data_IF_346970067237
#
_entry.id   IF_346970067237
#
_cell.length_a   1.000
_cell.length_b   1.000
_cell.length_c   1.000
_cell.angle_alpha   90.00
_cell.angle_beta   90.00
_cell.angle_gamma   90.00
#
_symmetry.space_group_name_H-M   'P 1'
#
loop_
_entity.id
_entity.type
_entity.pdbx_description
1 polymer ?
#
# COMPACT_ATOMS: atom_id res chain seq x y z
N UNK A 1 31.58 3.77 -8.53
CA UNK A 1 31.46 5.21 -7.63
C UNK A 1 30.79 6.15 -8.24
N UNK A 2 30.71 6.68 -9.67
CA UNK A 2 29.84 8.34 -9.50
C UNK A 2 28.59 7.63 -9.56
N UNK A 3 27.66 6.18 -10.10
CA UNK A 3 26.32 6.02 -9.95
C UNK A 3 25.85 5.70 -8.42
N UNK A 4 26.68 5.12 -7.60
CA UNK A 4 26.48 5.24 -6.14
C UNK A 4 26.25 6.32 -5.25
N UNK A 5 27.22 7.17 -6.04
CA UNK A 5 27.40 8.30 -5.04
C UNK A 5 25.95 9.56 -5.66
N UNK A 6 25.72 9.29 -6.83
CA UNK A 6 24.34 9.98 -7.36
C UNK A 6 23.38 9.22 -6.87
N UNK A 7 22.66 7.90 -6.58
CA UNK A 7 22.15 7.56 -5.86
C UNK A 7 22.07 7.57 -4.39
N UNK A 8 22.73 7.56 -3.36
CA UNK A 8 23.07 8.41 -2.04
C UNK A 8 22.45 9.83 -2.17
N UNK A 9 22.80 10.42 -2.91
CA UNK A 9 22.75 12.20 -3.17
C UNK A 9 20.99 12.06 -3.18
N UNK A 10 20.30 11.15 -4.53
CA UNK A 10 18.86 10.90 -4.57
C UNK A 10 18.20 11.07 -3.20
N UNK A 11 18.70 9.52 -2.25
CA UNK A 11 18.26 9.40 -1.33
C UNK A 11 17.89 10.49 -0.16
N UNK A 12 18.97 11.11 -0.42
CA UNK A 12 18.93 12.27 0.85
C UNK A 12 18.53 13.50 0.63
N UNK A 13 17.95 14.18 -0.58
CA UNK A 13 17.23 14.75 -0.96
C UNK A 13 16.06 14.88 -0.63
N UNK A 14 15.30 16.07 0.15
CA UNK A 14 13.97 15.85 0.57
C UNK A 14 13.04 16.22 -0.41
N UNK A 15 11.87 15.31 -0.59
CA UNK A 15 10.76 14.40 -1.87
C UNK A 15 9.54 15.17 -1.39
N UNK A 16 8.92 15.47 -2.34
CA UNK A 16 7.77 15.40 -2.46
C UNK A 16 6.64 14.23 -3.18
N UNK A 17 5.42 13.86 -3.28
CA UNK A 17 5.27 13.07 -4.34
C UNK A 17 3.15 13.62 -4.02
N UNK A 18 2.79 13.99 -5.16
CA UNK A 18 1.78 14.85 -5.20
C UNK A 18 0.39 13.60 -5.69
N UNK A 19 0.84 12.60 -6.36
CA UNK A 19 0.07 11.39 -6.27
C UNK A 19 0.16 10.15 -6.20
N UNK A 20 -0.56 9.72 -5.31
CA UNK A 20 0.06 8.41 -4.92
C UNK A 20 -1.27 7.54 -4.26
N UNK A 21 -1.63 5.98 -4.94
CA UNK A 21 -2.50 5.42 -4.66
C UNK A 21 -2.39 4.50 -3.48
N UNK A 22 -3.05 5.12 -2.45
CA UNK A 22 -2.44 4.15 -1.25
C UNK A 22 -2.55 2.64 -1.41
N UNK A 23 -3.50 2.04 -1.89
CA UNK A 23 -3.73 0.76 -2.38
C UNK A 23 -2.70 -0.10 -3.26
N UNK A 24 -2.27 1.27 -3.96
CA UNK A 24 -0.81 0.76 -5.14
C UNK A 24 0.40 1.15 -4.51
N UNK A 25 0.26 1.43 -3.10
CA UNK A 25 1.79 1.25 -2.64
C UNK A 25 1.88 0.23 -1.63
N UNK A 26 1.13 -0.77 -1.44
CA UNK A 26 1.43 -1.76 -0.64
C UNK A 26 1.98 -2.84 -0.94
N UNK A 27 3.10 -2.87 -0.03
CA UNK A 27 4.58 -3.89 0.03
C UNK A 27 3.90 -5.26 -0.67
N UNK A 28 4.74 -6.28 -1.11
CA UNK A 28 4.40 -7.63 -1.65
C UNK A 28 5.00 -7.98 -0.62
N UNK A 29 5.42 -8.01 0.72
CA UNK A 29 5.72 -8.80 2.33
C UNK A 29 4.08 -8.49 3.09
N UNK A 30 3.75 -7.30 2.91
CA UNK A 30 2.38 -6.32 3.26
C UNK A 30 1.08 -7.18 2.44
N UNK A 31 1.21 -7.33 1.52
CA UNK A 31 0.10 -8.24 0.56
C UNK A 31 0.24 -9.69 1.30
N UNK A 32 0.94 -10.26 1.59
CA UNK A 32 1.32 -11.56 1.89
C UNK A 32 0.50 -11.72 3.58
N UNK A 33 0.86 -11.10 4.22
CA UNK A 33 0.79 -10.44 5.58
C UNK A 33 -1.27 -10.31 5.89
N UNK A 34 -1.34 -9.66 4.96
CA UNK A 34 -2.96 -9.69 4.95
C UNK A 34 -3.40 -10.97 4.35
N UNK A 35 -2.87 -11.54 3.25
CA UNK A 35 -4.15 -12.75 3.09
C UNK A 35 -3.56 -13.85 3.82
N UNK A 36 -2.68 -13.84 4.58
CA UNK A 36 -2.36 -14.88 5.81
C UNK A 36 -3.62 -14.32 6.82
N UNK A 37 -3.70 -13.15 6.90
CA UNK A 37 -4.48 -12.70 7.99
C UNK A 37 -6.12 -12.73 8.27
N UNK A 38 -6.08 -12.76 6.33
CA UNK A 38 -7.50 -13.10 5.91
C UNK A 38 -7.73 -14.54 5.44
N UNK A 39 -7.00 -15.77 5.52
CA UNK A 39 -7.02 -16.78 5.21
C UNK A 39 -7.53 -16.51 3.91
N UNK A 40 -6.52 -15.57 2.97
CA UNK A 40 -6.86 -15.45 1.49
C UNK A 40 -6.04 -15.44 0.71
N UNK A 41 -4.94 -16.57 0.59
CA UNK A 41 -3.41 -17.00 -0.24
C UNK A 41 -4.05 -17.11 -1.38
N UNK A 42 -5.46 -17.49 -1.62
CA UNK A 42 -6.12 -18.38 -2.58
C UNK A 42 -6.46 -17.04 -3.88
N UNK A 43 -6.54 -16.05 -3.46
CA UNK A 43 -6.68 -14.93 -4.15
C UNK A 43 -5.22 -14.37 -5.11
N UNK A 44 -3.91 -15.27 -4.34
CA UNK A 44 -2.54 -14.77 -5.34
C UNK A 44 -2.07 -15.42 -5.53
N UNK A 45 -1.39 -15.26 -6.79
CA UNK A 45 -0.63 -16.31 -7.77
C UNK A 45 0.58 -17.01 -7.00
N UNK A 46 1.18 -16.42 -5.71
CA UNK A 46 1.93 -16.81 -5.08
C UNK A 46 2.35 -16.69 -3.77
N UNK A 47 2.84 -17.75 -2.88
CA UNK A 47 2.64 -17.55 -1.27
C UNK A 47 4.16 -16.82 -0.85
N UNK A 48 5.07 -16.23 -2.19
CA UNK A 48 5.98 -15.68 -1.20
C UNK A 48 6.27 -14.31 -2.22
N UNK A 49 7.13 -13.44 -1.41
CA UNK A 49 7.31 -12.19 -1.89
C UNK A 49 8.39 -12.02 -3.79
N UNK A 50 8.86 -13.32 -3.68
CA UNK A 50 9.79 -12.58 -4.99
C UNK A 50 8.44 -13.45 -6.22
N UNK A 51 7.60 -14.09 -6.03
CA UNK A 51 6.02 -14.61 -6.78
C UNK A 51 5.73 -13.02 -6.62
N UNK A 52 5.05 -12.08 -6.04
CA UNK A 52 4.49 -11.45 -6.14
C UNK A 52 5.01 -10.08 -6.36
N UNK A 53 6.62 -10.40 -6.47
CA UNK A 53 7.42 -8.80 -7.17
C UNK A 53 7.19 -9.34 -8.33
N UNK A 54 7.09 -11.10 -8.81
CA UNK A 54 7.18 -11.17 -10.47
C UNK A 54 5.56 -10.61 -10.85
N UNK A 55 4.52 -10.96 -10.21
CA UNK A 55 3.49 -10.37 -10.10
C UNK A 55 3.13 -8.57 -10.48
N UNK A 56 3.56 -8.35 -9.43
CA UNK A 56 3.49 -6.74 -9.83
C UNK A 56 3.80 -6.01 -11.39
N UNK A 57 4.60 -6.98 -11.81
CA UNK A 57 5.46 -6.37 -12.98
C UNK A 57 4.10 -6.44 -13.75
N UNK A 58 3.45 -5.32 -13.96
CA UNK A 58 1.93 -5.53 -15.26
C UNK A 58 2.15 -5.47 -16.71
N UNK A 59 1.42 -6.19 -17.40
CA UNK A 59 2.06 -6.22 -18.49
C UNK A 59 1.07 -5.25 -19.58
N UNK A 60 -0.32 -4.52 -19.23
CA UNK A 60 -1.17 -4.19 -19.85
C UNK A 60 -1.61 -3.31 -18.23
N UNK A 61 -2.76 -2.85 -19.05
CA UNK A 61 -4.17 -2.19 -18.29
C UNK A 61 -4.68 -2.55 -17.20
N UNK A 62 -5.03 -3.91 -17.94
CA UNK A 62 -6.09 -5.01 -17.12
C UNK A 62 -5.51 -5.63 -16.29
N UNK A 63 -4.44 -6.19 -16.52
CA UNK A 63 -3.52 -6.63 -15.25
C UNK A 63 -3.01 -5.95 -14.37
N UNK A 64 -2.92 -4.86 -14.54
CA UNK A 64 -2.55 -3.75 -13.32
C UNK A 64 -4.04 -3.59 -13.31
N UNK A 65 -5.55 -3.53 -13.43
CA UNK A 65 -6.82 -3.57 -12.54
C UNK A 65 -6.64 -4.88 -12.04
N UNK A 66 -6.58 -6.17 -12.66
CA UNK A 66 -6.66 -7.21 -11.90
C UNK A 66 -5.87 -7.35 -10.27
N UNK A 67 -4.83 -6.68 -10.97
CA UNK A 67 -3.62 -6.76 -9.38
C UNK A 67 -4.03 -5.82 -8.24
N UNK A 68 -4.74 -4.47 -8.64
CA UNK A 68 -4.99 -3.67 -7.95
C UNK A 68 -6.31 -4.07 -6.87
N UNK A 69 -7.33 -4.62 -7.90
CA UNK A 69 -8.58 -4.97 -7.20
C UNK A 69 -7.98 -5.88 -6.21
N UNK A 70 -7.32 -7.39 -6.44
CA UNK A 70 -7.10 -8.33 -5.83
C UNK A 70 -6.33 -7.76 -4.41
N UNK A 71 -4.98 -6.61 -4.45
CA UNK A 71 -4.71 -5.97 -3.09
C UNK A 71 -5.75 -5.52 -2.63
N UNK A 72 -7.03 -5.04 -3.11
CA UNK A 72 -7.95 -4.17 -2.31
C UNK A 72 -8.92 -5.06 -1.64
N UNK A 73 -9.07 -6.10 -2.17
CA UNK A 73 -9.85 -7.42 -1.59
C UNK A 73 -9.11 -7.83 -0.05
N UNK A 74 -8.19 -7.49 -0.51
CA UNK A 74 -7.34 -7.88 1.25
C UNK A 74 -7.61 -6.93 2.35
N UNK A 75 -8.40 -5.70 2.02
CA UNK A 75 -7.80 -4.76 3.02
C UNK A 75 -9.94 -4.88 3.78
N UNK A 76 -9.83 -5.49 5.09
CA UNK A 76 -11.16 -6.03 5.31
C UNK A 76 -11.25 -5.51 6.33
N UNK A 77 -10.23 -5.16 7.61
CA UNK A 77 -11.01 -4.27 8.49
C UNK A 77 -10.13 -2.68 8.84
N UNK A 78 -10.62 -1.88 9.54
CA UNK A 78 -10.27 -0.98 10.17
C UNK A 78 -8.54 -0.60 10.17
N UNK A 79 -8.22 -1.89 11.09
CA UNK A 79 -6.61 -2.34 11.45
C UNK A 79 -5.97 -2.91 10.18
N UNK A 80 -6.46 -3.07 8.74
CA UNK A 80 -5.70 -3.22 7.70
C UNK A 80 -5.42 -1.70 7.38
N UNK A 81 -6.08 -0.84 7.11
CA UNK A 81 -6.26 0.60 6.88
C UNK A 81 -4.89 1.28 7.48
N UNK A 82 -5.25 1.02 9.13
CA UNK A 82 -4.38 1.64 9.48
C UNK A 82 -3.09 1.04 9.11
N UNK A 83 -2.46 -0.55 9.58
CA UNK A 83 -1.08 -0.87 8.37
C UNK A 83 -0.97 -0.39 7.39
N UNK A 84 -1.43 -0.23 6.60
CA UNK A 84 -1.29 0.20 5.15
C UNK A 84 -0.85 2.02 5.38
N UNK A 85 -1.60 2.48 6.07
CA UNK A 85 -1.66 3.94 6.06
C UNK A 85 -0.16 4.36 7.26
N UNK A 86 0.18 3.57 8.01
CA UNK A 86 1.45 3.54 8.97
C UNK A 86 2.90 3.19 7.88
N UNK A 87 2.64 1.87 7.46
CA UNK A 87 3.55 1.42 6.57
C UNK A 87 3.65 2.58 5.39
N UNK A 88 3.08 3.15 4.65
CA UNK A 88 3.22 4.73 3.89
C UNK A 88 4.01 5.63 4.36
N UNK A 89 3.80 5.69 5.88
CA UNK A 89 4.38 7.22 6.37
C UNK A 89 6.01 6.53 6.57
N UNK A 90 6.09 5.42 7.00
CA UNK A 90 7.42 5.15 7.32
C UNK A 90 8.27 4.59 5.98
N UNK A 91 7.52 4.18 5.00
CA UNK A 91 8.27 4.15 3.39
C UNK A 91 8.76 5.90 3.27
N UNK A 92 7.86 7.04 3.66
CA UNK A 92 7.95 8.29 3.19
C UNK A 92 9.60 8.66 4.04
N UNK A 93 9.11 8.14 5.41
CA UNK A 93 10.28 8.39 6.38
C UNK A 93 12.13 8.44 5.62
N UNK A 94 12.03 6.69 5.17
CA UNK A 94 13.18 5.75 4.66
C UNK A 94 13.55 6.48 3.17
N UNK A 95 12.74 7.32 3.11
CA UNK A 95 12.79 8.03 1.47
C UNK A 95 13.23 9.45 1.32
N UNK A 96 13.04 10.12 2.78
CA UNK A 96 13.76 11.06 2.80
C UNK A 96 11.85 11.78 1.85
N UNK A 97 11.16 11.70 2.27
CA UNK A 97 9.62 12.17 1.47
C UNK A 97 9.11 12.91 2.62
N UNK A 98 9.20 14.52 2.67
CA UNK A 98 8.42 14.88 3.53
C UNK A 98 7.21 15.81 3.20
N UNK A 99 6.43 15.45 1.98
CA UNK A 99 5.34 15.52 2.03
C UNK A 99 4.70 14.32 1.45
N UNK A 100 3.85 14.22 1.29
CA UNK A 100 2.89 13.16 0.35
C UNK A 100 1.45 13.39 -0.06
N UNK A 101 0.77 13.49 -0.88
CA UNK A 101 -0.66 13.76 -1.32
C UNK A 101 -1.34 12.06 -1.71
N UNK A 102 -1.55 10.92 -0.78
CA UNK A 102 -2.41 9.94 -1.11
C UNK A 102 -3.76 9.81 -1.30
N UNK A 103 -4.24 9.63 -2.32
CA UNK A 103 -5.37 8.87 -2.53
C UNK A 103 -6.07 7.45 -2.41
N UNK A 104 -7.24 7.01 -2.09
CA UNK A 104 -7.60 5.95 -1.55
C UNK A 104 -8.76 5.91 -2.43
N UNK A 105 -9.54 5.05 -3.22
CA UNK A 105 -10.99 4.88 -3.39
C UNK A 105 -12.35 4.13 -2.82
N UNK A 106 -12.63 4.87 -1.83
CA UNK A 106 -13.95 4.65 -1.25
C UNK A 106 -15.24 3.89 -1.78
N UNK A 107 -15.22 3.96 -3.36
CA UNK A 107 -16.22 3.09 -3.57
C UNK A 107 -15.55 1.69 -3.51
N UNK A 108 -14.52 1.39 -4.28
CA UNK A 108 -13.89 -0.36 -4.05
C UNK A 108 -14.55 -0.93 -3.17
N UNK A 109 -14.32 -0.35 -1.79
CA UNK A 109 -14.29 -1.16 -0.72
C UNK A 109 -15.98 -1.28 -0.23
N UNK A 110 -15.97 -0.19 -0.24
CA UNK A 110 -17.56 0.07 0.05
C UNK A 110 -18.68 -0.47 -0.75
N UNK A 111 -18.89 -0.16 -1.50
CA UNK A 111 -19.55 -0.57 -2.86
C UNK A 111 -19.31 -1.83 -3.58
N UNK A 112 -18.28 -1.12 -4.19
CA UNK A 112 -17.70 -2.73 -5.33
C UNK A 112 -17.45 -4.03 -4.76
N UNK A 113 -17.03 -3.81 -4.04
CA UNK A 113 -16.20 -5.55 -2.89
C UNK A 113 -17.19 -6.07 -1.61
N UNK A 114 -18.51 -4.90 -1.63
CA UNK A 114 -19.37 -4.83 -0.08
C UNK A 114 -18.81 -5.69 0.59
N UNK A 115 -17.65 -4.89 1.28
CA UNK A 115 -16.77 -6.46 2.49
C UNK A 115 -17.42 -5.82 4.22
N UNK A 116 -18.89 -5.08 3.86
CA UNK A 116 -19.33 -4.44 5.16
C UNK A 116 -18.75 -3.51 6.37
N UNK A 117 -17.38 -3.05 5.05
CA UNK A 117 -16.83 -1.59 5.90
C UNK A 117 -17.82 -0.50 5.84
N UNK A 118 -17.73 0.62 6.79
CA UNK A 118 -18.09 1.56 6.58
C UNK A 118 -16.75 2.37 6.13
N UNK A 119 -17.51 3.95 5.03
CA UNK A 119 -16.62 4.69 5.02
C UNK A 119 -16.32 5.34 6.42
N UNK A 120 -16.53 5.73 7.33
CA UNK A 120 -15.74 5.64 9.31
C UNK A 120 -15.05 4.91 9.27
N UNK A 121 -15.14 3.96 9.31
CA UNK A 121 -14.12 2.94 9.65
C UNK A 121 -12.97 2.79 9.23
N UNK A 122 -12.97 3.25 7.99
CA UNK A 122 -11.71 2.87 6.81
C UNK A 122 -10.76 4.45 7.45
N UNK A 123 -12.06 5.51 7.32
CA UNK A 123 -11.22 6.68 7.88
C UNK A 123 -10.34 6.99 8.91
N UNK A 124 -11.45 6.06 10.18
CA UNK A 124 -10.89 5.75 11.70
C UNK A 124 -9.31 5.24 11.36
N UNK A 125 -9.30 4.09 10.61
CA UNK A 125 -8.23 3.35 10.38
C UNK A 125 -7.03 4.11 9.84
N UNK A 126 -7.11 4.81 8.91
CA UNK A 126 -6.53 5.60 8.34
C UNK A 126 -5.53 6.45 9.11
N UNK A 127 -6.59 7.32 9.40
CA UNK A 127 -5.99 8.46 10.84
C UNK A 127 -4.90 7.78 11.59
N UNK A 128 -5.53 6.93 12.23
CA UNK A 128 -4.67 6.16 13.53
C UNK A 128 -3.56 5.59 12.65
N UNK A 129 -3.19 5.02 11.52
CA UNK A 129 -2.30 4.79 10.84
C UNK A 129 -1.00 5.76 10.38
N UNK A 130 -1.35 6.93 10.11
CA UNK A 130 -1.07 8.23 9.98
C UNK A 130 -0.16 8.53 11.24
N UNK A 131 -1.30 8.62 12.43
CA UNK A 131 -0.41 9.54 13.27
C UNK A 131 -0.26 8.94 14.43
N UNK A 132 0.20 7.44 14.05
CA UNK A 132 1.08 6.29 14.46
C UNK A 132 2.41 6.72 13.83
N UNK A 133 2.50 6.94 12.42
CA UNK A 133 3.95 7.12 11.18
C UNK A 133 4.52 8.35 11.82
N UNK A 134 3.66 9.53 12.45
CA UNK A 134 4.11 10.75 12.99
C UNK A 134 5.15 10.85 14.10
N UNK A 135 4.75 9.73 15.32
CA UNK A 135 5.26 9.57 16.49
C UNK A 135 6.76 8.34 16.38
N UNK A 136 6.97 7.94 15.65
CA UNK A 136 8.20 7.08 14.98
C UNK A 136 9.16 7.98 13.97
#
# INVERSE_FOLDING_TARGET
MREETSLQYLQQLPKAELHVHLEGAIKPATVLELARRHSRLDVLPAADEAGLQSWFKFQDFRHFIKIYLAISDLLRTPEDFELIAYQLGADMAAQNILYREATFTPYTHVEYQDKGLSIQDILAGLDRGRLAARRD
#
